data_IF_245495666248
#
_entry.id   IF_245495666248
#
_cell.length_a   1.000
_cell.length_b   1.000
_cell.length_c   1.000
_cell.angle_alpha   90.00
_cell.angle_beta   90.00
_cell.angle_gamma   90.00
#
_symmetry.space_group_name_H-M   'P 1'
#
loop_
_entity.id
_entity.type
_entity.pdbx_description
1 polymer ?
#
# COMPACT_ATOMS: atom_id res chain seq x y z
N UNK A 1 -6.21 -3.93 3.17
CA UNK A 1 -6.20 -2.38 3.90
C UNK A 1 -6.89 -2.89 5.22
N UNK A 2 -7.59 -3.76 5.58
CA UNK A 2 -8.15 -4.38 6.75
C UNK A 2 -6.71 -4.28 7.64
N UNK A 3 -5.48 -4.72 7.27
CA UNK A 3 -4.65 -5.81 7.67
C UNK A 3 -3.95 -4.57 8.51
N UNK A 4 -3.82 -2.99 6.98
CA UNK A 4 -3.12 -1.96 7.97
C UNK A 4 -3.37 -1.76 9.39
N UNK A 5 -4.84 -1.83 9.56
CA UNK A 5 -5.10 -1.13 10.52
C UNK A 5 -5.07 -1.80 11.62
N UNK A 6 -4.88 -3.43 11.36
CA UNK A 6 -4.54 -4.41 12.67
C UNK A 6 -3.29 -4.29 12.66
N UNK A 7 -2.13 -3.81 11.67
CA UNK A 7 -0.53 -3.81 12.53
C UNK A 7 -0.74 -2.69 13.28
N UNK A 8 -1.08 -1.26 12.84
CA UNK A 8 -1.19 0.13 13.54
C UNK A 8 -1.71 -0.23 14.81
N UNK A 9 -2.95 -0.77 14.80
CA UNK A 9 -3.80 -1.30 16.49
C UNK A 9 -2.31 -2.29 17.01
N UNK A 10 -1.92 -3.30 17.15
CA UNK A 10 -1.15 -3.68 17.26
C UNK A 10 0.20 -3.24 18.20
N UNK A 11 0.97 -2.36 16.90
CA UNK A 11 2.45 -1.36 17.14
C UNK A 11 1.60 -0.53 18.21
N UNK A 12 0.58 0.46 18.20
CA UNK A 12 0.47 1.32 19.38
C UNK A 12 -0.32 0.45 20.57
N UNK A 13 -0.78 -0.70 20.63
CA UNK A 13 -0.70 -1.72 22.12
C UNK A 13 0.50 -2.20 22.62
N UNK A 14 1.54 -2.17 21.70
CA UNK A 14 2.73 -2.34 22.15
C UNK A 14 3.35 -1.22 22.55
N UNK A 15 2.89 0.16 22.40
CA UNK A 15 3.77 1.23 23.09
C UNK A 15 2.73 1.61 24.32
N UNK A 16 1.93 0.52 24.83
CA UNK A 16 0.74 0.97 25.80
C UNK A 16 -0.55 1.80 25.75
N UNK A 17 -0.80 2.44 24.28
CA UNK A 17 -1.76 2.70 23.79
C UNK A 17 -2.95 1.81 23.45
N UNK A 18 -3.80 2.26 24.44
CA UNK A 18 -5.33 1.24 24.33
C UNK A 18 -5.91 1.81 23.35
N UNK A 19 -6.60 1.17 22.26
CA UNK A 19 -7.27 1.45 21.20
C UNK A 19 -7.78 0.75 20.42
N UNK A 20 -9.00 1.18 19.65
CA UNK A 20 -10.08 0.82 18.75
C UNK A 20 -10.02 0.76 17.16
N UNK A 21 -10.05 -0.17 16.60
CA UNK A 21 -10.27 -0.29 15.16
C UNK A 21 -11.99 0.17 14.86
N UNK A 22 -11.86 1.31 13.79
CA UNK A 22 -13.58 1.26 13.35
C UNK A 22 -13.06 0.47 11.84
N UNK A 23 -14.34 -0.31 11.66
CA UNK A 23 -14.20 -0.43 10.69
C UNK A 23 -15.81 -0.88 10.16
N UNK A 24 -16.24 -1.53 9.73
CA UNK A 24 -17.52 -1.40 8.55
C UNK A 24 -18.53 -2.78 9.57
N UNK A 25 -18.03 -3.05 10.49
CA UNK A 25 -19.04 -4.19 11.25
C UNK A 25 -19.24 -3.35 12.80
N UNK A 26 -18.43 -2.27 13.09
CA UNK A 26 -19.04 -1.36 14.11
C UNK A 26 -19.95 -0.33 13.68
N UNK A 27 -21.28 -0.79 14.34
CA UNK A 27 -22.67 0.29 14.21
C UNK A 27 -22.22 1.59 14.98
N UNK A 28 -21.60 1.53 15.98
CA UNK A 28 -21.63 2.62 17.13
C UNK A 28 -19.96 2.45 17.33
N UNK A 29 -19.63 4.11 17.96
CA UNK A 29 -18.12 4.42 18.54
C UNK A 29 -18.16 3.39 19.61
N UNK A 30 -17.21 2.69 20.29
CA UNK A 30 -17.09 2.28 21.25
C UNK A 30 -16.75 3.74 22.20
N UNK A 31 -17.41 3.02 23.76
CA UNK A 31 -17.09 4.34 24.89
C UNK A 31 -15.56 5.48 24.61
N UNK A 32 -15.84 6.54 24.34
CA UNK A 32 -14.64 7.40 24.33
C UNK A 32 -13.60 7.45 25.70
N UNK A 33 -14.38 7.16 26.63
CA UNK A 33 -13.42 7.45 27.89
C UNK A 33 -13.04 5.91 27.91
N UNK A 34 -13.05 5.09 27.28
CA UNK A 34 -12.39 3.16 27.46
C UNK A 34 -11.28 3.37 26.36
N UNK A 35 -11.66 3.81 25.09
CA UNK A 35 -10.52 4.35 24.03
C UNK A 35 -10.28 5.48 24.01
N UNK A 36 -8.80 6.23 24.05
CA UNK A 36 -8.76 7.45 23.55
C UNK A 36 -7.63 7.62 22.29
N UNK A 37 -8.02 6.19 21.87
CA UNK A 37 -6.78 6.54 20.14
C UNK A 37 -7.89 5.19 19.57
N UNK A 38 -8.42 6.25 18.13
CA UNK A 38 -9.03 5.16 17.21
C UNK A 38 -8.20 5.15 16.01
N UNK A 39 -8.22 3.36 15.18
CA UNK A 39 -7.72 3.06 14.27
C UNK A 39 -8.34 3.05 13.04
N UNK A 40 -8.85 3.82 12.13
CA UNK A 40 -9.85 4.03 11.00
C UNK A 40 -9.65 4.13 9.43
N UNK A 41 -9.56 3.35 8.61
CA UNK A 41 -9.95 3.36 7.03
C UNK A 41 -10.48 4.76 7.06
N UNK A 42 -10.28 5.55 6.61
CA UNK A 42 -10.42 6.66 5.51
C UNK A 42 -12.01 6.24 4.90
N UNK A 43 -12.18 5.77 3.73
CA UNK A 43 -13.87 5.65 3.37
C UNK A 43 -14.68 5.01 4.55
N UNK A 44 -13.83 4.37 5.39
CA UNK A 44 -15.07 3.81 6.49
C UNK A 44 -15.53 5.03 7.45
N UNK A 45 -14.45 5.85 7.69
CA UNK A 45 -14.52 6.77 8.65
C UNK A 45 -15.39 8.06 8.28
N UNK A 46 -15.03 8.24 7.43
CA UNK A 46 -16.00 9.05 6.00
C UNK A 46 -17.20 8.97 5.75
N UNK A 47 -17.79 7.41 5.58
CA UNK A 47 -19.34 7.92 5.19
C UNK A 47 -19.92 7.41 6.71
N UNK A 48 -19.26 7.07 8.06
CA UNK A 48 -19.68 6.78 8.92
C UNK A 48 -19.99 8.74 9.57
N UNK A 49 -19.07 9.33 9.69
CA UNK A 49 -19.49 10.85 9.85
C UNK A 49 -20.30 11.49 9.03
N UNK A 50 -20.43 11.01 7.45
CA UNK A 50 -21.05 11.91 6.62
C UNK A 50 -22.88 11.01 7.07
N UNK A 51 -23.01 10.18 7.29
CA UNK A 51 -24.24 9.11 7.93
C UNK A 51 -24.87 9.57 8.47
N UNK A 52 -23.99 10.61 9.70
CA UNK A 52 -24.17 10.72 11.31
C UNK A 52 -24.56 9.82 11.93
N UNK A 53 -23.98 8.20 11.56
CA UNK A 53 -23.97 7.37 12.48
C UNK A 53 -22.76 7.26 13.66
N UNK A 54 -21.82 8.10 13.28
CA UNK A 54 -20.64 8.47 14.52
C UNK A 54 -20.83 9.81 14.60
N UNK A 55 -20.87 10.06 16.01
CA UNK A 55 -20.22 11.33 16.64
C UNK A 55 -19.02 10.85 16.77
N UNK A 56 -17.73 11.65 16.47
CA UNK A 56 -16.30 11.80 17.55
C UNK A 56 -16.12 12.92 17.93
N UNK A 57 -16.68 13.32 19.38
CA UNK A 57 -16.07 14.44 19.97
C UNK A 57 -15.01 14.23 20.81
N UNK A 58 -14.73 16.08 21.11
CA UNK A 58 -12.96 15.79 21.67
C UNK A 58 -11.67 15.11 20.98
N UNK A 59 -11.67 15.44 19.96
CA UNK A 59 -10.24 14.62 19.27
C UNK A 59 -9.46 15.94 19.24
N UNK A 60 -8.41 15.15 20.09
CA UNK A 60 -7.56 16.65 20.01
C UNK A 60 -6.04 16.11 18.99
N UNK A 61 -5.67 15.17 18.25
CA UNK A 61 -4.95 14.85 17.25
C UNK A 61 -5.34 14.16 16.39
N UNK A 62 -5.28 14.69 15.23
CA UNK A 62 -5.73 13.59 13.97
C UNK A 62 -4.23 13.48 13.21
N UNK A 63 -3.69 11.82 12.72
CA UNK A 63 -2.89 11.59 12.13
C UNK A 63 -3.32 10.75 10.61
N UNK A 64 -2.98 11.43 9.84
CA UNK A 64 -3.48 10.99 8.24
C UNK A 64 -2.07 10.56 7.92
N UNK A 65 -2.35 8.89 7.51
CA UNK A 65 -1.04 8.00 6.54
C UNK A 65 -1.42 8.30 5.20
N UNK A 66 -0.45 8.48 4.18
CA UNK A 66 -0.48 9.26 2.99
C UNK A 66 -1.08 10.32 2.70
N UNK A 67 -0.89 11.08 3.50
CA UNK A 67 -1.33 12.40 3.37
C UNK A 67 -1.74 13.19 1.90
N UNK A 68 -1.09 12.98 1.18
CA UNK A 68 -1.15 13.36 -0.43
C UNK A 68 -2.09 12.83 -1.00
N UNK A 69 -2.57 11.82 -0.27
CA UNK A 69 -4.33 11.62 -1.19
C UNK A 69 -4.88 12.98 -0.36
N UNK A 70 -6.01 13.10 -1.16
CA UNK A 70 -6.99 14.25 -0.55
C UNK A 70 -8.49 13.63 -0.15
N UNK A 71 -8.36 12.27 -0.21
CA UNK A 71 -9.79 11.28 0.36
C UNK A 71 -10.70 11.51 1.43
N UNK A 72 -9.36 12.60 2.48
CA UNK A 72 -9.58 12.81 3.55
C UNK A 72 -10.17 14.01 4.24
N UNK A 73 -10.08 14.91 2.67
CA UNK A 73 -10.18 16.39 2.81
C UNK A 73 -12.05 16.49 3.47
N UNK A 74 -12.68 15.87 2.88
CA UNK A 74 -14.31 16.10 3.79
C UNK A 74 -14.71 15.41 4.79
N UNK A 75 -13.98 15.23 5.57
CA UNK A 75 -14.04 14.40 6.82
C UNK A 75 -13.13 15.38 8.01
N UNK A 76 -12.18 16.82 7.28
CA UNK A 76 -12.01 17.78 7.95
C UNK A 76 -12.39 19.11 9.04
N UNK A 77 -13.57 18.96 8.22
CA UNK A 77 -14.71 19.50 8.83
C UNK A 77 -15.50 18.92 10.12
N UNK A 78 -15.32 18.40 10.06
CA UNK A 78 -15.14 17.17 11.68
C UNK A 78 -14.19 17.20 12.90
N UNK A 79 -13.36 17.80 12.15
CA UNK A 79 -12.54 17.72 13.42
C UNK A 79 -11.77 19.39 13.25
N UNK A 80 -12.46 20.05 13.31
CA UNK A 80 -11.95 22.03 13.38
C UNK A 80 -11.23 21.83 14.52
N UNK A 81 -11.50 21.16 15.61
CA UNK A 81 -10.56 21.75 17.26
C UNK A 81 -9.60 20.59 17.50
N UNK A 82 -9.02 20.48 16.01
CA UNK A 82 -8.02 19.25 16.63
C UNK A 82 -6.73 19.09 15.75
N UNK A 83 -5.30 19.03 16.26
CA UNK A 83 -4.14 19.14 15.49
C UNK A 83 -4.15 18.18 14.19
N UNK A 84 -3.79 18.38 13.46
CA UNK A 84 -3.48 17.62 12.32
C UNK A 84 -2.48 17.19 11.47
N UNK A 85 -1.87 15.92 12.04
CA UNK A 85 -0.20 15.43 11.53
C UNK A 85 -0.62 14.96 9.95
N UNK A 86 -0.06 15.17 9.01
CA UNK A 86 -0.22 14.14 7.91
C UNK A 86 1.39 13.86 7.58
N UNK A 87 1.25 12.49 7.42
CA UNK A 87 2.81 11.97 7.09
C UNK A 87 2.81 10.91 5.91
N UNK A 88 3.56 11.48 4.79
CA UNK A 88 3.70 10.87 3.52
C UNK A 88 5.27 10.98 3.08
N UNK A 89 5.72 10.19 2.72
CA UNK A 89 6.97 9.98 1.51
C UNK A 89 6.78 11.13 0.35
N UNK A 90 5.86 11.68 -0.03
CA UNK A 90 5.46 12.67 -1.38
C UNK A 90 4.77 13.79 -0.70
N UNK A 91 5.38 14.52 -0.45
CA UNK A 91 4.42 15.88 -0.15
C UNK A 91 3.88 16.68 -0.85
N UNK A 92 3.48 15.96 -1.77
CA UNK A 92 2.96 16.64 -2.85
C UNK A 92 1.16 16.46 -3.26
N UNK A 93 0.49 17.07 -3.48
CA UNK A 93 -0.70 16.69 -3.44
C UNK A 93 -1.39 15.68 -4.62
N UNK A 94 -2.29 15.07 -4.77
CA UNK A 94 -2.49 13.71 -5.88
C UNK A 94 -3.26 15.10 -6.86
N UNK A 95 -3.57 16.02 -6.14
CA UNK A 95 -4.78 16.54 -7.25
C UNK A 95 -3.51 18.27 -7.21
N UNK A 96 -3.38 19.07 -8.42
CA UNK A 96 -2.57 20.18 -7.92
C UNK A 96 -3.49 20.81 -7.71
N UNK A 97 -4.86 21.41 -7.66
CA UNK A 97 -5.73 21.91 -7.54
C UNK A 97 -6.33 22.25 -6.12
N UNK A 98 -6.18 20.95 -5.39
CA UNK A 98 -5.92 20.88 -3.78
C UNK A 98 -4.92 20.69 -3.25
N UNK A 99 -3.79 21.64 -3.26
CA UNK A 99 -2.45 21.90 -2.75
C UNK A 99 -2.88 21.54 -1.08
N UNK A 100 -1.81 20.59 -0.44
CA UNK A 100 -1.21 20.60 0.40
C UNK A 100 -1.27 21.59 1.89
N UNK A 101 -1.04 22.82 1.52
CA UNK A 101 -0.97 23.87 2.13
C UNK A 101 -2.30 24.51 2.47
N UNK A 102 -3.52 24.16 2.10
CA UNK A 102 -4.52 24.62 2.64
C UNK A 102 -5.17 24.04 4.02
N UNK A 103 -4.38 22.53 3.74
CA UNK A 103 -4.91 21.85 5.17
C UNK A 103 -3.63 21.59 6.06
N UNK A 104 -2.44 22.26 5.54
CA UNK A 104 -1.26 22.17 6.59
C UNK A 104 -0.50 23.19 6.26
N UNK A 105 -0.34 23.84 7.62
CA UNK A 105 0.43 25.06 7.87
C UNK A 105 1.88 24.87 7.94
N UNK A 106 2.42 23.99 8.19
CA UNK A 106 4.17 23.65 8.37
C UNK A 106 4.52 21.96 7.59
N UNK A 107 5.41 22.15 6.90
CA UNK A 107 6.20 21.01 6.62
C UNK A 107 7.67 20.34 7.04
N UNK A 108 7.36 19.79 7.81
CA UNK A 108 8.61 19.20 8.74
C UNK A 108 8.81 18.02 7.55
N UNK A 109 10.47 18.16 7.06
CA UNK A 109 11.07 17.20 6.47
C UNK A 109 12.14 16.55 7.29
N UNK A 110 12.48 15.21 7.28
CA UNK A 110 12.35 14.00 7.88
C UNK A 110 14.20 13.92 7.20
N UNK A 111 15.07 12.86 7.86
CA UNK A 111 16.02 12.67 6.89
C UNK A 111 15.73 11.91 5.90
N UNK A 112 16.90 12.45 4.83
CA UNK A 112 17.26 12.03 3.69
C UNK A 112 17.07 10.30 3.14
N UNK A 113 16.69 9.73 2.00
CA UNK A 113 16.82 8.40 1.51
C UNK A 113 18.42 7.98 1.94
N UNK A 114 19.33 8.67 1.34
CA UNK A 114 20.83 8.65 1.40
C UNK A 114 21.01 8.61 2.94
N UNK A 115 20.95 9.86 3.53
CA UNK A 115 21.30 9.62 5.07
C UNK A 115 20.93 8.23 5.94
N UNK A 116 19.24 8.35 5.62
CA UNK A 116 18.97 7.08 6.31
C UNK A 116 19.52 5.59 5.65
N UNK A 117 19.96 5.52 4.63
CA UNK A 117 20.95 4.06 4.17
C UNK A 117 21.99 4.20 4.27
N UNK A 118 23.35 5.50 4.70
CA UNK A 118 24.26 5.76 5.38
C UNK A 118 24.07 5.32 7.11
N UNK A 119 23.23 5.64 7.67
CA UNK A 119 23.04 5.30 8.80
C UNK A 119 22.50 3.80 9.00
N UNK A 120 22.10 2.98 8.26
CA UNK A 120 21.60 1.83 8.08
C UNK A 120 20.40 1.76 8.29
N UNK A 121 19.43 2.22 8.24
CA UNK A 121 18.09 2.26 8.80
C UNK A 121 17.36 1.80 7.33
N UNK A 122 18.10 2.16 6.15
CA UNK A 122 17.40 2.00 4.86
C UNK A 122 18.48 0.98 4.24
N UNK A 123 18.20 0.09 3.18
CA UNK A 123 18.74 -1.17 2.17
C UNK A 123 19.86 0.01 1.41
N UNK A 124 21.08 -0.12 0.70
CA UNK A 124 21.48 0.38 -0.71
C UNK A 124 19.58 -0.36 -1.53
N UNK A 125 19.51 0.30 -2.50
CA UNK A 125 19.00 -0.11 -3.57
C UNK A 125 19.84 0.28 -5.05
N UNK A 126 19.65 -1.13 -5.70
CA UNK A 126 20.28 -0.58 -7.40
C UNK A 126 19.36 -1.04 -8.13
N UNK A 127 18.91 -0.23 -8.51
CA UNK A 127 17.87 0.14 -10.23
C UNK A 127 18.25 -0.41 -11.41
N UNK A 128 17.55 -1.46 -12.08
CA UNK A 128 17.67 -1.73 -12.98
C UNK A 128 16.80 -1.48 -14.31
N UNK A 129 16.71 -0.80 -14.96
CA UNK A 129 15.58 -0.16 -16.06
C UNK A 129 15.82 -1.01 -17.50
N UNK A 130 14.89 -1.17 -17.98
CA UNK A 130 15.01 -1.93 -19.47
C UNK A 130 13.44 -1.08 -20.09
N UNK A 131 14.33 -0.75 -21.66
CA UNK A 131 12.84 -0.62 -22.63
C UNK A 131 12.61 -1.70 -22.92
N UNK A 132 10.98 -1.38 -22.73
CA UNK A 132 10.09 -3.14 -22.94
C UNK A 132 8.94 -2.52 -23.79
N UNK A 133 8.82 -1.14 -25.02
CA UNK A 133 8.31 -0.51 -25.96
C UNK A 133 6.92 0.10 -25.12
N UNK A 134 6.90 0.63 -24.37
CA UNK A 134 6.01 1.53 -23.33
C UNK A 134 5.02 2.31 -24.31
N UNK A 135 5.26 2.22 -25.81
CA UNK A 135 4.82 3.21 -26.94
C UNK A 135 3.21 2.36 -27.16
N UNK A 136 3.43 0.65 -26.77
CA UNK A 136 2.19 0.42 -27.10
C UNK A 136 1.04 0.44 -26.04
N UNK A 137 1.21 0.76 -24.67
CA UNK A 137 0.44 0.80 -23.41
C UNK A 137 -0.88 2.35 -23.82
N UNK A 138 -2.21 1.72 -23.41
CA UNK A 138 -2.75 3.05 -23.60
C UNK A 138 -2.90 3.83 -22.16
N UNK A 139 -3.31 4.43 -22.00
CA UNK A 139 -3.72 5.52 -20.79
C UNK A 139 -4.56 5.47 -20.69
N UNK A 140 -5.58 4.89 -19.53
CA UNK A 140 -6.65 5.31 -19.27
C UNK A 140 -7.65 6.86 -18.32
N UNK A 141 -8.88 6.80 -18.10
CA UNK A 141 -9.13 8.22 -18.05
C UNK A 141 -8.18 8.27 -16.64
N UNK A 142 -7.84 7.52 -15.67
CA UNK A 142 -7.65 7.44 -14.39
C UNK A 142 -5.67 8.59 -14.39
N UNK A 143 -5.00 8.26 -15.66
CA UNK A 143 -3.90 8.73 -15.72
C UNK A 143 -2.87 7.59 -15.76
N UNK A 144 -2.98 6.31 -15.72
CA UNK A 144 -2.36 5.18 -15.55
C UNK A 144 -2.89 4.29 -16.71
N UNK A 145 -1.56 3.51 -16.45
CA UNK A 145 -1.89 2.47 -17.72
C UNK A 145 -3.20 1.73 -17.54
N UNK A 146 -3.86 1.30 -18.51
CA UNK A 146 -4.78 0.07 -18.70
C UNK A 146 -4.72 -1.66 -18.84
N UNK A 147 -5.11 -1.85 -18.02
CA UNK A 147 -4.98 -3.37 -17.66
C UNK A 147 -4.50 -4.30 -18.90
N UNK A 148 -5.99 -3.83 -19.95
CA UNK A 148 -5.93 -4.54 -20.89
C UNK A 148 -4.59 -4.69 -21.44
N UNK A 149 -3.77 -3.50 -22.23
CA UNK A 149 -2.94 -2.87 -22.40
C UNK A 149 -1.78 -3.08 -22.51
N UNK A 150 -1.61 -3.52 -20.84
CA UNK A 150 -0.15 -4.21 -20.14
C UNK A 150 -0.16 -5.84 -20.15
N UNK A 151 -1.45 -6.38 -20.23
CA UNK A 151 -2.09 -7.96 -20.11
C UNK A 151 -1.23 -8.35 -21.47
N UNK A 152 -1.77 -7.50 -22.78
CA UNK A 152 -0.95 -7.38 -24.08
C UNK A 152 0.50 -7.88 -23.91
N UNK A 153 0.90 -6.60 -23.66
CA UNK A 153 2.41 -6.41 -23.31
C UNK A 153 3.30 -7.31 -22.20
N UNK A 154 2.59 -7.22 -21.50
CA UNK A 154 3.32 -8.10 -20.78
C UNK A 154 3.44 -10.14 -20.51
N UNK A 155 2.09 -10.05 -21.11
CA UNK A 155 1.97 -11.90 -21.29
C UNK A 155 2.65 -12.25 -22.70
N UNK A 156 2.99 -11.07 -23.50
CA UNK A 156 3.78 -11.80 -24.45
C UNK A 156 5.42 -12.16 -24.33
N UNK A 157 5.87 -13.49 -24.98
CA UNK A 157 6.60 -14.53 -24.70
C UNK A 157 7.70 -13.96 -24.47
N UNK A 158 8.08 -13.11 -25.08
CA UNK A 158 9.71 -12.19 -25.26
C UNK A 158 9.73 -11.46 -23.97
N UNK A 159 8.60 -10.83 -23.67
CA UNK A 159 8.85 -10.17 -22.08
C UNK A 159 8.60 -11.14 -20.88
N UNK A 160 8.22 -12.15 -21.18
CA UNK A 160 8.47 -13.07 -20.14
C UNK A 160 9.69 -13.86 -19.76
N UNK A 161 9.92 -14.30 -21.01
CA UNK A 161 11.63 -14.71 -21.22
C UNK A 161 12.35 -13.54 -20.61
N UNK A 162 12.34 -12.10 -21.00
CA UNK A 162 13.28 -11.10 -20.65
C UNK A 162 13.19 -10.83 -19.17
N UNK A 163 11.90 -11.28 -18.29
CA UNK A 163 12.02 -11.42 -17.19
C UNK A 163 12.51 -12.54 -16.32
N UNK A 164 12.66 -13.43 -16.90
CA UNK A 164 13.37 -14.55 -16.18
C UNK A 164 14.88 -14.33 -16.36
N UNK A 165 14.65 -13.99 -17.35
CA UNK A 165 16.31 -13.79 -17.83
C UNK A 165 17.17 -12.59 -16.44
N UNK A 166 16.57 -11.37 -16.49
CA UNK A 166 16.87 -10.53 -15.20
C UNK A 166 16.44 -11.00 -14.37
N UNK A 167 16.09 -11.90 -14.27
CA UNK A 167 15.83 -12.60 -12.63
C UNK A 167 17.01 -13.48 -12.26
N UNK A 168 17.34 -14.31 -13.13
CA UNK A 168 18.25 -15.11 -13.18
C UNK A 168 20.06 -14.51 -12.91
N UNK A 169 20.08 -13.21 -14.10
CA UNK A 169 21.09 -12.84 -13.63
C UNK A 169 21.38 -11.45 -12.50
N UNK A 170 20.14 -10.84 -12.06
CA UNK A 170 20.36 -9.52 -10.91
C UNK A 170 19.38 -10.53 -9.50
N UNK A 171 19.18 -11.36 -9.49
CA UNK A 171 18.29 -12.02 -8.24
C UNK A 171 18.41 -13.89 -8.00
N UNK A 172 18.91 -14.35 -8.66
CA UNK A 172 19.29 -15.44 -8.48
C UNK A 172 19.31 -15.88 -7.11
N UNK A 173 17.75 -16.84 -6.89
CA UNK A 173 18.64 -17.31 -5.41
C UNK A 173 18.00 -16.43 -4.53
N UNK A 174 17.87 -15.55 -4.15
CA UNK A 174 17.53 -14.18 -3.64
C UNK A 174 15.29 -14.16 -3.39
N UNK A 175 14.72 -14.39 -2.46
CA UNK A 175 13.87 -13.83 -2.18
C UNK A 175 13.18 -12.18 -3.28
N UNK A 176 12.24 -12.18 -3.85
CA UNK A 176 11.69 -11.65 -4.76
C UNK A 176 10.33 -11.74 -4.71
N UNK A 177 9.76 -10.17 -5.05
CA UNK A 177 8.69 -9.64 -5.56
C UNK A 177 8.06 -9.30 -6.60
N UNK A 178 7.09 -9.76 -7.18
CA UNK A 178 6.90 -9.19 -8.62
C UNK A 178 5.69 -8.72 -8.89
N UNK A 179 5.46 -7.31 -8.81
CA UNK A 179 4.07 -6.67 -9.06
C UNK A 179 3.53 -6.72 -10.32
N UNK A 180 2.35 -6.44 -10.84
CA UNK A 180 1.59 -6.69 -11.89
C UNK A 180 0.65 -5.88 -12.15
N UNK A 181 0.53 -5.70 -12.96
CA UNK A 181 -0.85 -4.59 -13.31
C UNK A 181 -1.82 -5.34 -13.26
N UNK A 182 -2.01 -6.73 -13.57
CA UNK A 182 -3.58 -7.18 -13.51
C UNK A 182 -2.89 -9.14 -13.13
N UNK A 183 -3.97 -9.01 -12.90
CA UNK A 183 -4.33 -10.97 -12.16
C UNK A 183 -3.83 -11.83 -13.69
N UNK A 184 -3.93 -11.85 -14.64
CA UNK A 184 -3.75 -12.40 -16.48
C UNK A 184 -2.48 -12.56 -16.18
N UNK A 185 -1.28 -11.13 -16.39
CA UNK A 185 0.16 -11.33 -16.11
C UNK A 185 0.85 -12.28 -15.22
N UNK A 186 0.12 -11.76 -13.52
CA UNK A 186 0.45 -12.07 -12.34
C UNK A 186 0.37 -14.22 -12.77
N UNK A 187 -0.32 -14.37 -13.14
CA UNK A 187 -0.38 -16.44 -13.71
C UNK A 187 0.13 -16.09 -14.66
N UNK A 188 0.26 -15.44 -15.45
CA UNK A 188 1.20 -15.76 -16.78
C UNK A 188 3.08 -16.08 -16.44
N UNK A 189 3.22 -14.74 -15.55
CA UNK A 189 4.56 -15.12 -14.66
C UNK A 189 4.41 -15.76 -13.68
N UNK A 190 3.32 -16.45 -13.20
CA UNK A 190 3.87 -17.93 -11.83
C UNK A 190 3.89 -19.12 -13.10
N UNK A 191 3.35 -19.08 -13.81
CA UNK A 191 3.58 -20.36 -14.64
C UNK A 191 4.94 -20.31 -15.34
N UNK A 192 5.23 -19.42 -15.91
CA UNK A 192 6.10 -19.12 -16.46
C UNK A 192 7.92 -19.21 -15.57
N UNK A 193 7.97 -18.93 -14.57
CA UNK A 193 8.79 -19.77 -13.74
C UNK A 193 8.60 -20.35 -12.84
N UNK A 194 7.11 -20.87 -12.95
CA UNK A 194 7.52 -22.69 -12.62
C UNK A 194 7.70 -23.33 -13.55
N UNK A 195 8.16 -23.18 -14.60
CA UNK A 195 8.23 -23.57 -15.77
C UNK A 195 10.01 -23.50 -16.12
N UNK A 196 10.48 -22.91 -15.89
CA UNK A 196 11.84 -22.63 -15.65
C UNK A 196 12.20 -23.10 -14.00
N UNK A 197 11.61 -23.94 -13.43
CA UNK A 197 12.05 -24.39 -12.23
C UNK A 197 12.01 -23.61 -11.07
N UNK A 198 11.62 -22.61 -11.08
CA UNK A 198 11.47 -22.08 -10.05
C UNK A 198 10.08 -22.10 -8.43
N UNK A 199 10.86 -21.53 -7.60
CA UNK A 199 9.80 -21.37 -6.70
C UNK A 199 9.10 -20.33 -6.53
N UNK A 200 7.67 -20.74 -7.14
CA UNK A 200 6.90 -19.55 -7.11
C UNK A 200 5.51 -19.63 -6.38
N UNK A 201 4.98 -18.68 -5.86
CA UNK A 201 3.53 -18.52 -5.38
C UNK A 201 3.00 -17.05 -5.88
N UNK A 202 1.53 -17.00 -5.93
CA UNK A 202 0.83 -16.18 -6.12
C UNK A 202 0.08 -15.70 -5.62
N UNK A 203 -0.56 -13.89 -5.34
CA UNK A 203 -1.25 -13.87 -4.46
C UNK A 203 -2.13 -12.26 -5.13
N UNK A 204 -3.26 -12.72 -5.02
CA UNK A 204 -4.24 -11.68 -5.35
C UNK A 204 -5.51 -11.27 -4.63
N UNK A 205 -6.30 -10.94 -4.39
CA UNK A 205 -7.29 -9.83 -3.83
C UNK A 205 -9.21 -11.67 -3.99
N UNK A 206 -8.47 -12.39 -5.15
CA UNK A 206 -9.80 -13.44 -4.85
C UNK A 206 -8.86 -14.81 -3.93
N UNK A 207 -7.91 -14.72 -3.23
CA UNK A 207 -7.85 -15.59 -2.45
C UNK A 207 -8.26 -14.95 -0.81
N UNK A 208 -8.90 -16.28 -0.32
CA UNK A 208 -9.39 -16.35 1.28
C UNK A 208 -7.66 -15.52 2.04
N UNK A 209 -8.96 -15.46 2.95
CA UNK A 209 -7.56 -15.12 4.35
C UNK A 209 -6.69 -16.07 5.10
N UNK A 210 -6.94 -16.69 4.83
CA UNK A 210 -6.20 -18.50 5.09
C UNK A 210 -5.19 -18.14 4.28
N UNK A 211 -5.60 -18.77 2.88
CA UNK A 211 -4.69 -18.89 2.03
C UNK A 211 -3.77 -17.75 1.94
N UNK A 212 -3.93 -16.64 2.13
CA UNK A 212 -3.11 -14.97 2.52
C UNK A 212 -2.17 -15.35 2.98
N UNK A 213 -2.29 -16.13 4.33
CA UNK A 213 -1.99 -15.77 4.95
C UNK A 213 -0.61 -17.24 5.49
N UNK A 214 -1.08 -18.44 4.43
CA UNK A 214 -0.36 -19.22 4.40
C UNK A 214 1.19 -19.08 3.19
N UNK A 215 0.31 -18.26 2.51
CA UNK A 215 0.97 -17.50 1.13
C UNK A 215 2.23 -16.98 1.47
N UNK A 216 2.37 -15.83 2.73
CA UNK A 216 2.44 -14.88 3.00
C UNK A 216 3.85 -15.69 4.38
N UNK A 217 3.39 -16.71 4.94
CA UNK A 217 4.37 -17.26 5.69
C UNK A 217 5.18 -18.10 4.77
N UNK A 218 4.66 -18.94 4.11
CA UNK A 218 5.65 -19.66 3.09
C UNK A 218 6.55 -18.64 2.32
N UNK A 219 6.28 -17.63 2.20
CA UNK A 219 6.69 -16.62 1.06
C UNK A 219 8.19 -16.07 2.28
N UNK A 220 7.79 -15.88 3.42
CA UNK A 220 8.68 -15.49 4.92
C UNK A 220 9.83 -16.39 4.95
N UNK A 221 9.59 -17.70 5.04
CA UNK A 221 9.95 -18.73 5.55
C UNK A 221 10.93 -18.98 4.65
N UNK A 222 10.80 -19.28 3.32
CA UNK A 222 12.03 -19.92 2.20
C UNK A 222 12.30 -18.74 1.66
N UNK A 223 13.79 -19.03 1.37
CA UNK A 223 14.80 -17.62 1.55
C UNK A 223 14.95 -17.28 0.33
N UNK A 224 14.71 -18.59 -0.99
CA UNK A 224 14.38 -18.20 -2.28
C UNK A 224 13.03 -17.95 -3.23
N UNK A 225 11.68 -17.69 -2.21
CA UNK A 225 10.67 -17.59 -2.66
C UNK A 225 10.41 -16.59 -3.49
N UNK A 226 10.14 -16.51 -4.82
CA UNK A 226 9.44 -15.48 -5.36
C UNK A 226 7.88 -15.45 -5.27
N UNK A 227 7.28 -14.56 -4.89
CA UNK A 227 5.82 -14.23 -4.84
C UNK A 227 5.61 -13.08 -5.85
N UNK A 228 4.59 -13.32 -6.68
CA UNK A 228 3.84 -12.69 -7.82
C UNK A 228 2.99 -12.62 -7.41
N UNK A 229 2.22 -10.94 -7.77
CA UNK A 229 1.18 -10.37 -6.74
C UNK A 229 0.73 -9.27 -7.42
N UNK A 230 -0.63 -8.57 -7.79
CA UNK A 230 -1.51 -7.82 -8.51
C UNK A 230 -1.62 -6.87 -6.79
N UNK A 231 -1.11 -5.47 -7.30
CA UNK A 231 -1.14 -4.24 -6.08
C UNK A 231 -2.36 -3.52 -5.40
#
# INVERSE_FOLDING_TARGET
>A
RIELCKQTSKMLKGFGVKNKIINSSIKELPDQEDYKCFVAMVETLKNRLLDEKLEIDNVGLVIIDEAHFNSFRKMLSSFKNSFLLGVTATPLSSNIKLPMYENYNELIVGDSIATLVEKGYLAKATTYSYDVGLTSLKIGINGDYTVKSSDVLYTNLAMQEKLVHSYRYHSLGKKTLIFNNGIKTSLNVLETFKQAGFKIKHLDNTHSNEERKDILEWFKHTPDAILTSVG
#
